data_IF_256388313339
#
_entry.id   IF_256388313339
#
_cell.length_a   1.000
_cell.length_b   1.000
_cell.length_c   1.000
_cell.angle_alpha   90.00
_cell.angle_beta   90.00
_cell.angle_gamma   90.00
#
_symmetry.space_group_name_H-M   'P 1'
#
loop_
_entity.id
_entity.type
_entity.pdbx_description
1 polymer ?
#
# COMPACT_ATOMS: atom_id res chain seq x y z
N UNK A 1 7.77 -0.11 -11.41
CA UNK A 1 7.12 -0.67 -10.14
C UNK A 1 8.53 -1.27 -9.26
N UNK A 2 8.49 -0.97 -8.53
CA UNK A 2 9.36 -1.52 -7.66
C UNK A 2 8.64 -2.43 -6.31
N UNK A 3 9.35 -3.49 -6.04
CA UNK A 3 9.39 -4.07 -4.61
C UNK A 3 10.08 -3.62 -3.47
N UNK A 4 9.02 -3.50 -2.39
CA UNK A 4 9.24 -3.13 -0.93
C UNK A 4 9.26 -4.40 -0.15
N UNK A 5 9.24 -4.34 1.10
CA UNK A 5 9.23 -5.86 2.29
C UNK A 5 8.48 -4.49 3.42
N UNK A 6 7.44 -5.12 3.54
CA UNK A 6 7.42 -4.86 5.35
C UNK A 6 8.30 -5.25 6.46
N UNK A 7 8.55 -4.08 7.32
CA UNK A 7 9.18 -3.48 8.17
C UNK A 7 8.90 -3.57 9.50
N UNK A 8 7.53 -3.22 9.36
CA UNK A 8 6.78 -2.80 10.87
C UNK A 8 5.02 -3.02 10.74
N UNK A 9 4.58 -3.73 11.64
CA UNK A 9 2.89 -3.66 11.78
C UNK A 9 2.82 -3.31 12.98
N UNK A 10 1.83 -2.33 13.02
CA UNK A 10 0.94 -1.77 14.26
C UNK A 10 -0.20 -1.04 13.89
N UNK A 11 -1.49 -2.52 14.21
CA UNK A 11 -2.75 -2.11 13.63
C UNK A 11 -2.71 -1.89 12.18
N UNK A 12 -3.42 -0.71 11.90
CA UNK A 12 -3.22 -0.39 10.17
C UNK A 12 -2.19 -0.09 9.71
N UNK A 13 -1.49 0.71 11.14
CA UNK A 13 -0.27 1.29 10.39
C UNK A 13 0.74 0.93 10.35
N UNK A 14 0.98 0.38 8.74
CA UNK A 14 2.20 -0.34 8.32
C UNK A 14 3.44 0.18 7.59
N UNK A 15 4.71 0.01 7.92
CA UNK A 15 6.25 0.78 7.45
C UNK A 15 6.34 -0.69 6.34
N UNK A 16 6.91 0.20 5.31
CA UNK A 16 7.29 -0.47 4.52
C UNK A 16 8.84 -0.25 3.69
N UNK A 17 9.84 -1.08 4.15
CA UNK A 17 10.54 -0.26 3.11
C UNK A 17 11.16 -0.46 1.57
N UNK A 18 11.94 0.71 1.24
CA UNK A 18 11.65 0.35 -0.66
C UNK A 18 13.25 0.62 -1.24
N UNK A 19 13.79 0.23 -1.77
CA UNK A 19 15.09 0.63 -2.31
C UNK A 19 15.24 1.87 -2.13
N UNK A 20 15.95 3.11 -2.21
CA UNK A 20 16.88 4.50 -2.07
C UNK A 20 16.17 5.17 -3.29
N UNK A 21 16.15 4.70 -4.34
CA UNK A 21 16.11 5.28 -5.58
C UNK A 21 14.66 4.65 -6.32
N UNK A 22 13.91 4.07 -5.45
CA UNK A 22 12.60 4.06 -5.85
C UNK A 22 11.88 3.82 -4.80
N UNK A 23 11.55 4.93 -3.96
CA UNK A 23 10.84 5.55 -3.07
C UNK A 23 9.31 5.92 -3.31
N UNK A 24 8.01 5.23 -2.89
CA UNK A 24 7.00 5.91 -3.26
C UNK A 24 6.78 7.25 -2.97
N UNK A 25 5.79 7.94 -3.45
CA UNK A 25 5.35 8.99 -3.18
C UNK A 25 4.47 9.31 -2.08
N UNK A 26 3.72 9.97 -1.70
CA UNK A 26 3.10 10.42 -0.62
C UNK A 26 1.36 9.82 -1.73
N UNK A 27 0.52 9.09 -1.05
CA UNK A 27 -0.93 9.14 -1.55
C UNK A 27 -0.41 8.38 -2.55
N UNK A 28 0.69 7.48 -2.84
CA UNK A 28 0.69 6.41 -3.88
C UNK A 28 -0.05 5.13 -3.13
N UNK A 29 -0.63 4.57 -3.73
CA UNK A 29 -1.16 3.14 -3.63
C UNK A 29 -0.16 1.95 -3.60
N UNK A 30 -0.25 0.94 -2.37
CA UNK A 30 0.99 -0.29 -2.40
C UNK A 30 -0.10 -1.73 -2.57
N UNK A 31 0.46 -2.25 -2.97
CA UNK A 31 -0.26 -3.85 -2.92
C UNK A 31 0.29 -4.87 -2.25
N UNK A 32 -0.04 -5.41 -1.20
CA UNK A 32 0.39 -6.74 -0.76
C UNK A 32 -0.56 -7.88 -0.60
N UNK A 33 -0.06 -8.53 -1.37
CA UNK A 33 -0.87 -10.05 -0.96
C UNK A 33 -0.32 -10.97 0.38
N UNK A 34 -1.80 -10.75 0.71
CA UNK A 34 -2.02 -11.48 2.57
C UNK A 34 -2.76 -12.85 2.28
N UNK A 35 -2.41 -14.07 1.81
CA UNK A 35 -2.56 -15.58 1.30
C UNK A 35 -3.60 -15.42 -0.03
N UNK A 36 -4.67 -15.43 0.11
CA UNK A 36 -4.97 -15.34 -1.02
C UNK A 36 -5.94 -13.90 -1.30
N UNK A 37 -5.71 -12.99 -0.43
CA UNK A 37 -6.36 -11.69 -0.61
C UNK A 37 -5.34 -10.49 -0.81
N UNK A 38 -5.90 -9.75 -1.59
CA UNK A 38 -5.27 -8.72 -1.94
C UNK A 38 -5.56 -7.24 -1.49
N UNK A 39 -4.47 -6.80 -0.51
CA UNK A 39 -4.69 -5.14 -0.03
C UNK A 39 -3.77 -4.62 -0.27
N UNK A 40 -4.33 -3.09 -0.45
CA UNK A 40 -4.12 -2.05 -0.53
C UNK A 40 -3.55 -1.28 0.61
N UNK A 41 -2.51 -0.78 0.45
CA UNK A 41 -1.81 0.28 1.16
C UNK A 41 -1.69 1.57 0.93
N UNK A 42 -2.00 2.62 1.45
CA UNK A 42 -1.83 4.30 0.68
C UNK A 42 -0.79 4.94 2.18
N UNK A 43 0.43 5.38 1.39
CA UNK A 43 1.24 5.76 1.82
C UNK A 43 0.99 7.00 2.26
N UNK A 44 1.24 7.62 3.65
CA UNK A 44 0.96 8.72 4.08
C UNK A 44 2.33 9.32 4.76
N UNK A 45 3.10 8.84 4.44
CA UNK A 45 4.70 9.76 4.59
C UNK A 45 5.76 8.79 4.70
N UNK A 46 6.72 9.33 4.01
CA UNK A 46 8.25 9.05 3.78
C UNK A 46 9.28 9.27 5.34
N UNK A 47 9.53 8.25 5.84
CA UNK A 47 10.19 8.29 7.32
C UNK A 47 11.61 8.78 6.71
N UNK A 48 12.15 8.31 5.57
CA UNK A 48 13.81 8.05 5.21
C UNK A 48 14.57 6.77 5.16
N UNK A 49 15.33 6.82 4.63
CA UNK A 49 16.08 5.26 4.48
C UNK A 49 15.17 4.41 3.61
N UNK A 50 14.52 4.82 3.10
CA UNK A 50 14.01 3.88 1.85
C UNK A 50 12.56 3.77 2.39
N UNK A 51 12.33 3.99 3.88
CA UNK A 51 10.77 3.42 4.61
C UNK A 51 9.70 4.61 4.61
N UNK A 52 8.68 4.38 3.86
CA UNK A 52 7.65 4.84 4.05
C UNK A 52 6.36 3.96 5.01
N UNK A 53 5.68 4.92 5.35
CA UNK A 53 4.73 4.56 6.56
C UNK A 53 3.35 4.79 5.72
N UNK A 54 2.89 3.57 5.90
CA UNK A 54 1.21 3.98 4.88
C UNK A 54 0.18 3.82 6.03
N UNK A 55 -1.31 3.28 5.54
CA UNK A 55 -1.95 2.97 6.01
C UNK A 55 -3.22 2.03 5.23
N UNK A 56 -3.15 0.65 5.74
CA UNK A 56 -4.18 -0.46 5.28
C UNK A 56 -5.77 0.29 4.79
N UNK A 57 -5.96 0.37 3.60
CA UNK A 57 -7.58 0.56 3.20
C UNK A 57 -8.48 -1.08 3.63
N UNK A 58 -7.93 -1.93 4.40
CA UNK A 58 -8.70 -3.16 4.76
C UNK A 58 -8.07 -3.55 6.36
N UNK A 59 -8.68 -5.12 6.93
CA UNK A 59 -7.87 -5.79 7.60
C UNK A 59 -6.27 -5.59 7.51
N UNK A 60 -5.50 -5.21 8.44
CA UNK A 60 -4.28 -5.98 8.56
C UNK A 60 -3.66 -7.11 9.38
N UNK A 61 -4.77 -7.78 9.53
CA UNK A 61 -4.42 -9.24 10.06
C UNK A 61 -3.76 -9.93 9.25
N UNK A 62 -3.04 -10.84 10.06
CA UNK A 62 -1.97 -11.79 9.17
C UNK A 62 -0.96 -11.08 8.09
N UNK A 63 -0.93 -9.93 8.08
CA UNK A 63 0.50 -9.37 7.73
C UNK A 63 1.42 -9.40 8.45
N UNK A 64 2.56 -9.45 7.87
CA UNK A 64 3.79 -9.82 8.40
C UNK A 64 4.84 -9.32 7.93
N UNK A 65 6.23 -9.27 8.83
CA UNK A 65 7.54 -8.55 8.25
C UNK A 65 7.90 -9.41 7.16
N UNK A 66 8.80 -8.33 6.40
CA UNK A 66 9.30 -9.44 5.38
C UNK A 66 8.30 -9.96 3.74
N UNK A 67 7.01 -9.71 3.94
CA UNK A 67 6.48 -9.82 3.02
C UNK A 67 6.37 -8.83 1.94
N UNK A 68 6.15 -9.42 0.27
CA UNK A 68 6.54 -8.17 -0.81
C UNK A 68 5.79 -6.88 -0.79
N UNK A 69 5.68 -5.87 -1.45
CA UNK A 69 4.98 -4.80 -1.46
C UNK A 69 5.05 -4.45 -2.89
N UNK A 70 4.04 -4.23 -3.70
CA UNK A 70 4.24 -3.59 -4.73
C UNK A 70 4.29 -2.49 -5.16
N UNK A 71 4.88 -1.29 -5.69
CA UNK A 71 4.48 0.04 -5.68
C UNK A 71 3.45 0.33 -7.22
N UNK A 72 2.14 0.95 -7.13
CA UNK A 72 1.27 0.65 -8.04
C UNK A 72 1.51 2.08 -8.90
N UNK A 73 2.35 3.00 -8.23
CA UNK A 73 3.27 4.40 -8.81
C UNK A 73 2.17 5.47 -9.60
N UNK A 74 0.97 5.37 -8.74
CA UNK A 74 -0.16 6.04 -8.85
C UNK A 74 -1.32 6.04 -7.47
N UNK A 75 -1.85 6.87 -6.81
CA UNK A 75 -2.99 6.99 -5.88
C UNK A 75 -3.86 5.99 -6.24
N UNK A 76 -4.47 5.62 -5.27
CA UNK A 76 -6.10 4.72 -5.26
C UNK A 76 -6.95 5.12 -5.71
N UNK A 77 -7.12 4.42 -7.26
CA UNK A 77 -8.15 4.47 -8.34
C UNK A 77 -9.31 3.95 -8.24
N UNK A 78 -10.55 4.98 -8.09
CA UNK A 78 -12.23 3.95 -8.26
C UNK A 78 -12.97 4.39 -9.55
N UNK A 79 -13.32 3.28 -10.28
CA UNK A 79 -14.04 3.62 -11.71
C UNK A 79 -14.88 4.73 -11.35
N UNK A 80 -15.39 5.56 -12.36
CA UNK A 80 -16.36 6.64 -12.44
C UNK A 80 -17.12 6.72 -13.82
N UNK A 81 -17.98 6.88 -13.92
CA UNK A 81 -19.45 7.11 -14.54
C UNK A 81 -20.67 6.43 -14.97
N UNK A 82 -21.45 6.28 -15.75
CA UNK A 82 -22.84 6.27 -15.71
C UNK A 82 -22.69 4.49 -14.76
N UNK A 83 -22.44 4.12 -15.03
CA UNK A 83 -21.92 2.48 -14.37
C UNK A 83 -21.50 2.78 -12.65
N UNK A 84 -21.57 3.48 -12.13
CA UNK A 84 -21.51 4.03 -11.03
C UNK A 84 -22.50 4.56 -10.01
N UNK A 85 -23.66 5.24 -11.41
CA UNK A 85 -25.03 5.76 -11.03
C UNK A 85 -25.75 4.57 -10.78
N UNK A 86 -26.12 4.53 -9.34
CA UNK A 86 -26.92 3.22 -8.98
C UNK A 86 -28.47 4.03 -9.28
N UNK A 87 -28.60 3.81 -10.76
CA UNK A 87 -30.27 4.18 -10.96
C UNK A 87 -31.27 2.84 -10.74
N UNK A 88 -31.32 2.49 -9.47
CA UNK A 88 -32.66 1.49 -9.82
C UNK A 88 -33.87 1.54 -10.84
#
# INVERSE_FOLDING_TARGET
MATGKIVQVIGAVVDVEFPQDAVPRVYDALEVQNGNERLVLEVQQQLGGGIVRTIAMGSSDGLRRGLDVKDLEHPIEVPVGKATLAVS
#
